data_IF_157206456587
#
_entry.id   IF_157206456587
#
_cell.length_a   1.000
_cell.length_b   1.000
_cell.length_c   1.000
_cell.angle_alpha   90.00
_cell.angle_beta   90.00
_cell.angle_gamma   90.00
#
_symmetry.space_group_name_H-M   'P 1'
#
loop_
_entity.id
_entity.type
_entity.pdbx_description
1 polymer ?
#
# COMPACT_ATOMS: atom_id res chain seq x y z
N UNK A 1 -14.94 -6.20 0.11
CA UNK A 1 -14.11 -6.78 -0.34
C UNK A 1 -13.49 -8.09 0.85
N UNK A 2 -13.36 -7.69 1.94
CA UNK A 2 -13.42 -9.21 2.83
C UNK A 2 -14.28 -10.15 2.66
N UNK A 3 -15.37 -10.01 2.92
CA UNK A 3 -17.12 -10.75 2.45
C UNK A 3 -16.62 -11.53 1.59
N UNK A 4 -15.84 -10.65 0.39
CA UNK A 4 -16.19 -11.60 -1.06
C UNK A 4 -14.82 -12.06 -1.56
N UNK A 5 -13.35 -12.16 -0.96
CA UNK A 5 -12.64 -12.54 -0.86
C UNK A 5 -13.06 -13.86 -0.09
N UNK A 6 -13.62 -13.89 1.24
CA UNK A 6 -14.32 -14.92 2.05
C UNK A 6 -15.20 -15.88 1.24
N UNK A 7 -16.26 -15.37 0.39
CA UNK A 7 -17.05 -16.29 -0.29
C UNK A 7 -16.39 -17.01 -1.85
N UNK A 8 -15.21 -16.21 -2.01
CA UNK A 8 -14.36 -16.45 -3.18
C UNK A 8 -13.32 -17.95 -2.51
N UNK A 9 -13.16 -17.96 -1.30
CA UNK A 9 -11.99 -18.81 -0.57
C UNK A 9 -10.68 -18.07 -1.25
N UNK A 10 -10.57 -17.10 -0.92
CA UNK A 10 -9.05 -16.30 -1.76
C UNK A 10 -8.09 -16.40 -0.78
N UNK A 11 -8.88 -16.17 0.33
CA UNK A 11 -7.38 -16.26 1.82
C UNK A 11 -6.11 -16.80 1.48
N UNK A 12 -6.28 -18.25 1.53
CA UNK A 12 -5.73 -18.92 1.22
C UNK A 12 -4.39 -18.77 0.05
N UNK A 13 -4.33 -18.46 -1.25
CA UNK A 13 -3.91 -18.03 -2.01
C UNK A 13 -3.71 -16.86 -1.82
N UNK A 14 -4.16 -15.74 -1.27
CA UNK A 14 -3.25 -14.83 -1.08
C UNK A 14 -2.21 -14.56 0.40
N UNK A 15 -2.87 -15.53 1.05
CA UNK A 15 -1.70 -16.02 2.25
C UNK A 15 -0.46 -16.60 1.77
N UNK A 16 -0.61 -17.57 0.83
CA UNK A 16 0.67 -18.39 0.08
C UNK A 16 1.52 -17.41 -0.62
N UNK A 17 0.74 -16.59 -1.90
CA UNK A 17 1.63 -15.47 -2.88
C UNK A 17 2.24 -14.52 -1.74
N UNK A 18 1.60 -14.02 -0.86
CA UNK A 18 2.94 -13.17 0.46
C UNK A 18 3.66 -13.98 0.83
N UNK A 19 3.70 -15.21 1.34
CA UNK A 19 4.53 -16.14 1.47
C UNK A 19 5.66 -16.38 0.68
N UNK A 20 5.22 -16.50 -0.72
CA UNK A 20 6.83 -16.71 -1.85
C UNK A 20 7.39 -15.77 -2.12
N UNK A 21 7.45 -14.51 -1.06
CA UNK A 21 8.25 -13.69 -1.25
C UNK A 21 8.41 -12.62 -2.28
N UNK A 22 7.22 -12.62 -3.11
CA UNK A 22 7.19 -11.88 -4.30
C UNK A 22 6.43 -9.98 -3.59
N UNK A 23 7.12 -8.95 -4.36
CA UNK A 23 6.55 -7.80 -4.09
C UNK A 23 5.35 -8.14 -3.93
N UNK A 24 4.65 -7.46 -2.65
CA UNK A 24 3.17 -6.94 -2.43
C UNK A 24 2.43 -5.53 -2.02
N UNK A 25 2.08 -5.07 -2.84
CA UNK A 25 1.17 -3.82 -2.67
C UNK A 25 0.02 -3.98 -1.85
N UNK A 26 -0.25 -3.61 -0.26
CA UNK A 26 -1.84 -2.80 -0.30
C UNK A 26 -2.47 -1.65 -0.05
N UNK A 27 -2.97 -1.15 -0.82
CA UNK A 27 -3.11 0.55 -0.81
C UNK A 27 -4.69 0.57 -0.28
N UNK A 28 -4.50 1.66 0.66
CA UNK A 28 -5.81 1.95 1.59
C UNK A 28 -6.81 0.62 2.48
N UNK A 29 -7.60 -0.04 1.30
CA UNK A 29 -7.82 -1.57 1.83
C UNK A 29 -6.95 -2.78 1.89
N UNK A 30 -6.26 -2.59 1.01
CA UNK A 30 -5.13 -3.58 1.15
C UNK A 30 -3.89 -3.70 1.99
N UNK A 31 -3.92 -2.40 2.58
CA UNK A 31 -3.04 -2.19 3.89
C UNK A 31 -3.61 -3.07 5.09
N UNK A 32 -5.19 -2.62 4.93
CA UNK A 32 -6.11 -3.31 6.22
C UNK A 32 -5.84 -5.11 6.08
N UNK A 33 -5.72 -5.58 4.51
CA UNK A 33 -5.12 -7.29 4.50
C UNK A 33 -4.24 -7.61 4.54
N UNK A 34 -2.85 -6.86 4.97
CA UNK A 34 -2.10 -6.94 5.09
C UNK A 34 -1.33 -7.07 6.46
N UNK A 35 -2.09 -6.31 7.04
CA UNK A 35 -1.69 -6.65 8.54
C UNK A 35 -1.85 -7.68 9.35
N UNK A 36 -1.56 -7.84 10.27
CA UNK A 36 -1.28 -8.95 11.73
C UNK A 36 -2.38 -8.83 12.01
N UNK A 37 -2.38 -7.57 12.74
CA UNK A 37 -3.40 -7.01 13.45
C UNK A 37 -4.50 -6.07 12.94
N UNK A 38 -5.95 -5.75 13.43
CA UNK A 38 -6.90 -5.03 12.99
C UNK A 38 -7.74 -4.53 13.88
N UNK A 39 -7.88 -3.25 14.32
CA UNK A 39 -9.07 -2.43 15.13
C UNK A 39 -9.95 -2.07 14.82
N UNK A 40 -10.80 -1.60 15.12
CA UNK A 40 -11.96 -1.01 14.79
C UNK A 40 -13.52 -1.68 13.65
N UNK A 41 -13.29 -2.93 13.71
CA UNK A 41 -14.23 -4.33 12.94
C UNK A 41 -15.54 -3.71 13.28
N UNK A 42 -16.97 -3.80 12.73
CA UNK A 42 -17.78 -4.43 12.95
C UNK A 42 -17.97 -5.37 13.65
N UNK A 43 -18.90 -6.38 14.22
CA UNK A 43 -19.26 -7.72 14.42
C UNK A 43 -19.30 -8.83 13.23
N UNK A 44 -18.43 -9.37 13.95
CA UNK A 44 -18.11 -10.46 12.95
C UNK A 44 -16.64 -10.81 12.21
N UNK A 45 -15.53 -9.29 13.09
CA UNK A 45 -14.48 -9.54 12.49
C UNK A 45 -14.21 -9.58 11.16
N UNK A 46 -12.53 -9.04 10.69
CA UNK A 46 -12.87 -9.20 9.27
C UNK A 46 -11.54 -10.42 9.29
N UNK A 47 -11.58 -11.39 8.50
CA UNK A 47 -10.14 -12.33 7.89
C UNK A 47 -9.26 -10.56 7.21
N UNK A 48 -7.64 -11.45 8.16
CA UNK A 48 -6.73 -10.73 7.21
C UNK A 48 -5.87 -11.90 6.47
N UNK A 49 -5.26 -11.59 5.67
CA UNK A 49 -4.28 -12.12 4.92
C UNK A 49 -3.19 -11.97 5.49
N UNK A 50 -2.43 -10.97 6.67
CA UNK A 50 -1.47 -10.59 7.44
C UNK A 50 -0.02 -10.86 6.30
N UNK A 51 1.01 -10.26 7.15
CA UNK A 51 2.47 -10.86 6.61
C UNK A 51 3.04 -9.26 6.99
N UNK A 52 2.41 -8.34 7.08
CA UNK A 52 3.06 -7.24 7.62
C UNK A 52 2.77 -7.23 9.27
N UNK A 53 3.52 -7.08 10.02
CA UNK A 53 3.69 -6.87 11.67
C UNK A 53 3.35 -5.81 12.16
N UNK A 54 1.80 -5.39 12.03
CA UNK A 54 1.54 -3.81 12.15
C UNK A 54 -0.03 -4.16 12.92
N UNK A 55 -0.37 -3.18 13.43
CA UNK A 55 -2.05 -2.77 14.01
C UNK A 55 -2.52 -1.68 13.40
N UNK A 56 -3.54 -2.17 13.07
CA UNK A 56 -4.35 -1.20 11.87
C UNK A 56 -5.68 -0.40 12.13
N UNK A 57 -6.00 0.99 12.39
CA UNK A 57 -7.31 1.30 12.66
C UNK A 57 -7.92 1.39 11.53
N UNK A 58 -9.43 0.94 11.49
CA UNK A 58 -9.91 0.98 10.23
C UNK A 58 -10.78 1.81 10.40
N UNK A 59 -10.66 2.89 9.51
CA UNK A 59 -11.31 4.16 8.93
C UNK A 59 -11.38 5.13 10.33
N UNK A 60 -10.30 5.10 10.79
CA UNK A 60 -9.81 5.90 11.34
C UNK A 60 -10.03 7.25 11.37
N UNK A 61 -9.95 8.04 10.40
CA UNK A 61 -10.19 9.38 10.30
C UNK A 61 -11.49 9.82 10.33
N UNK A 62 -12.59 9.03 10.78
CA UNK A 62 -14.20 9.00 10.62
C UNK A 62 -14.53 8.66 9.76
N UNK A 63 -16.30 8.67 9.47
CA UNK A 63 -17.05 8.12 8.56
C UNK A 63 -17.13 8.91 6.96
N UNK A 64 -17.71 8.28 6.31
CA UNK A 64 -18.27 8.46 4.58
C UNK A 64 -18.06 9.84 4.12
N UNK A 65 -17.96 10.97 5.11
CA UNK A 65 -18.11 12.51 4.39
C UNK A 65 -16.44 13.07 4.46
N UNK A 66 -15.61 12.79 5.20
CA UNK A 66 -14.01 13.02 5.21
C UNK A 66 -13.64 12.38 4.65
N UNK A 67 -13.08 12.31 3.45
CA UNK A 67 -12.60 12.23 2.19
C UNK A 67 -11.27 13.75 2.57
N UNK A 68 -9.96 13.50 2.63
CA UNK A 68 -9.04 14.82 2.77
C UNK A 68 -8.07 14.42 1.88
N UNK A 69 -7.23 14.98 1.59
CA UNK A 69 -5.76 15.43 1.04
C UNK A 69 -5.09 15.94 2.08
N UNK A 70 -3.66 14.89 2.17
CA UNK A 70 -2.37 16.43 3.05
C UNK A 70 -0.96 15.56 2.18
N UNK A 71 -0.30 16.45 2.62
CA UNK A 71 0.92 16.77 2.12
C UNK A 71 1.68 15.49 2.99
N UNK A 72 2.56 14.33 2.08
CA UNK A 72 3.05 13.55 2.76
C UNK A 72 4.70 13.12 2.13
N UNK A 73 5.32 12.73 3.20
CA UNK A 73 6.63 12.63 2.64
C UNK A 73 7.07 11.82 1.46
N UNK A 74 7.91 12.36 0.49
CA UNK A 74 7.89 11.17 -0.53
C UNK A 74 9.36 10.44 -0.16
N UNK A 75 8.74 8.57 -0.61
CA UNK A 75 10.14 7.84 -0.28
C UNK A 75 11.62 8.41 -0.83
N UNK A 76 12.57 8.01 -0.16
CA UNK A 76 13.73 8.18 -0.28
C UNK A 76 14.41 7.75 -1.71
N UNK A 77 14.05 7.10 -1.98
CA UNK A 77 14.43 6.01 -3.11
C UNK A 77 13.65 6.54 -4.47
N UNK A 78 12.87 7.58 -4.42
CA UNK A 78 12.37 8.66 -5.59
C UNK A 78 12.19 9.97 -5.25
N UNK A 79 12.84 10.39 -4.27
CA UNK A 79 12.71 12.03 -4.12
C UNK A 79 13.67 12.62 -4.99
N UNK A 80 14.83 11.58 -5.56
CA UNK A 80 15.59 12.12 -6.70
C UNK A 80 15.09 12.14 -8.05
N UNK A 81 13.76 11.48 -8.47
CA UNK A 81 13.09 11.87 -9.76
C UNK A 81 12.21 12.70 -10.16
N UNK A 82 12.63 13.91 -9.49
CA UNK A 82 12.13 15.44 -9.83
C UNK A 82 10.46 15.15 -8.81
N UNK A 83 10.03 16.88 -8.64
CA UNK A 83 8.51 16.69 -8.74
C UNK A 83 8.60 17.97 -7.18
N UNK A 84 7.78 17.98 -6.04
CA UNK A 84 7.39 19.26 -5.19
C UNK A 84 8.12 18.17 -3.86
N UNK A 85 8.37 18.45 -2.95
CA UNK A 85 9.27 18.10 -1.64
C UNK A 85 8.10 16.98 -0.96
N UNK A 86 7.22 17.39 -1.12
CA UNK A 86 6.00 16.46 -0.37
C UNK A 86 4.86 15.64 -1.75
N UNK A 87 4.17 14.68 -1.38
CA UNK A 87 3.54 13.77 -2.12
C UNK A 87 2.02 14.71 -1.42
N UNK A 88 1.22 14.50 -2.25
CA UNK A 88 -0.34 14.75 -2.12
C UNK A 88 -1.21 13.57 -2.01
N UNK A 89 -1.26 13.24 -0.73
CA UNK A 89 -1.78 11.54 -0.26
C UNK A 89 -3.45 12.37 -0.42
N UNK A 90 -4.03 11.08 -1.24
CA UNK A 90 -5.49 11.42 -1.26
C UNK A 90 -5.75 10.27 -0.19
N UNK A 91 -6.50 10.78 0.95
CA UNK A 91 -7.17 9.86 1.89
C UNK A 91 -8.84 9.49 1.88
N UNK A 92 -9.57 8.36 1.47
CA UNK A 92 -10.81 8.11 1.48
C UNK A 92 -11.59 6.74 2.30
N UNK A 93 -11.99 7.56 3.39
CA UNK A 93 -12.44 5.89 4.51
C UNK A 93 -11.12 5.75 4.82
N UNK A 94 -10.01 6.32 4.95
CA UNK A 94 -8.77 5.79 5.07
C UNK A 94 -8.25 4.78 6.34
N UNK A 95 -8.12 3.62 6.61
CA UNK A 95 -7.23 3.32 7.45
C UNK A 95 -6.15 3.83 8.01
N UNK A 96 -5.43 3.78 9.56
CA UNK A 96 -4.14 4.16 10.00
C UNK A 96 -3.81 3.41 10.53
N UNK A 97 -1.78 3.36 10.75
CA UNK A 97 -1.28 2.59 11.41
C UNK A 97 -1.20 2.85 12.58
N UNK A 98 -1.46 2.29 14.12
CA UNK A 98 -1.47 2.46 15.07
C UNK A 98 -0.04 2.20 15.78
N UNK A 99 0.61 0.55 14.92
CA UNK A 99 1.56 0.11 15.63
C UNK A 99 2.55 -0.54 14.45
N UNK A 100 3.97 -0.41 15.08
CA UNK A 100 4.70 -1.48 14.02
C UNK A 100 5.50 -2.28 14.66
N UNK A 101 5.82 -3.52 14.08
CA UNK A 101 7.22 -4.31 14.73
C UNK A 101 8.15 -3.37 14.59
N UNK A 102 9.34 -4.38 15.10
CA UNK A 102 10.82 -3.92 15.09
C UNK A 102 11.47 -4.03 13.75
N UNK A 103 10.86 -4.90 12.93
CA UNK A 103 11.16 -4.92 11.64
C UNK A 103 10.84 -4.06 10.70
N UNK A 104 9.82 -3.10 10.68
CA UNK A 104 8.74 -2.50 10.03
C UNK A 104 9.44 -1.06 10.02
N UNK A 105 9.90 -1.32 8.80
CA UNK A 105 10.56 0.60 7.90
C UNK A 105 8.99 1.67 7.81
N UNK A 106 8.77 2.46 8.67
CA UNK A 106 7.97 3.68 8.43
C UNK A 106 8.25 4.79 7.73
N UNK A 107 7.74 4.53 6.29
CA UNK A 107 7.81 5.51 5.11
C UNK A 107 7.12 6.89 5.35
N UNK A 108 6.22 6.78 6.09
CA UNK A 108 5.35 8.31 5.29
C UNK A 108 4.39 8.38 6.93
N UNK A 109 4.44 10.09 7.50
CA UNK A 109 3.23 9.98 8.39
C UNK A 109 2.28 11.20 8.06
N UNK A 110 0.77 11.07 8.18
CA UNK A 110 0.05 12.60 7.59
C UNK A 110 -0.08 13.06 9.08
N UNK A 111 -0.13 14.62 8.90
CA UNK A 111 -1.01 15.18 10.27
C UNK A 111 -1.99 14.99 10.65
N UNK A 112 -2.35 14.52 11.75
CA UNK A 112 -3.82 14.59 12.44
C UNK A 112 -4.26 15.84 13.02
N UNK A 113 -5.26 16.85 13.25
CA UNK A 113 -5.72 17.47 13.68
C UNK A 113 -6.17 16.69 15.11
N UNK A 114 -5.77 18.02 16.10
CA UNK A 114 -6.22 16.98 17.62
C UNK A 114 -7.30 17.08 17.84
N UNK A 115 -8.09 17.67 17.14
CA UNK A 115 -10.00 17.87 17.86
C UNK A 115 -10.29 16.35 16.98
N UNK A 116 -9.67 15.40 16.59
CA UNK A 116 -10.29 13.56 15.57
C UNK A 116 -9.58 13.09 16.38
N UNK A 117 -8.63 12.72 17.43
CA UNK A 117 -8.64 11.65 18.33
C UNK A 117 -9.06 11.29 19.56
N UNK A 118 -10.31 10.90 18.96
CA UNK A 118 -10.73 10.41 20.39
C UNK A 118 -10.32 9.28 21.04
N UNK A 119 -9.83 8.30 20.41
CA UNK A 119 -9.47 7.60 21.13
C UNK A 119 -7.56 6.90 21.60
N UNK A 120 -7.35 7.74 22.47
CA UNK A 120 -6.84 7.34 23.62
C UNK A 120 -7.19 7.22 24.71
N UNK A 121 -6.68 5.89 25.65
CA UNK A 121 -7.72 5.51 26.74
C UNK A 121 -7.22 6.94 27.79
N UNK A 122 -8.91 6.63 28.38
CA UNK A 122 -9.29 7.51 29.37
C UNK A 122 -8.31 8.14 30.42
N UNK A 123 -8.87 9.24 31.08
CA UNK A 123 -8.18 10.11 31.86
C UNK A 123 -7.40 10.72 31.82
N UNK A 124 -8.02 12.34 31.05
CA UNK A 124 -7.56 13.47 31.73
C UNK A 124 -8.55 14.55 30.98
N UNK A 125 -8.82 15.36 32.03
CA UNK A 125 -10.05 16.57 31.86
C UNK A 125 -9.48 17.37 31.28
N UNK A 126 -10.39 17.92 29.96
CA UNK A 126 -9.94 19.20 29.20
C UNK A 126 -9.40 20.70 30.18
N UNK A 127 -8.35 21.01 29.93
CA UNK A 127 -8.09 22.60 29.99
C UNK A 127 -7.81 22.95 28.49
N UNK A 128 -8.59 24.22 28.33
CA UNK A 128 -7.96 24.91 26.68
C UNK A 128 -6.57 25.65 27.43
N UNK A 129 -6.01 26.25 26.41
CA UNK A 129 -4.96 26.92 25.97
C UNK A 129 -3.27 26.09 26.00
N UNK A 130 -3.24 25.94 24.78
CA UNK A 130 -1.99 25.88 24.75
C UNK A 130 -1.80 25.23 22.76
N UNK A 131 -0.72 25.51 21.99
CA UNK A 131 -1.09 25.28 20.49
C UNK A 131 -0.52 23.65 20.94
N UNK A 132 -2.26 22.50 20.86
CA UNK A 132 -1.94 21.40 20.62
C UNK A 132 -0.67 20.81 19.87
N UNK A 133 0.31 19.59 20.34
CA UNK A 133 1.05 19.24 19.43
C UNK A 133 0.01 18.29 18.09
N UNK A 134 0.57 19.06 17.07
CA UNK A 134 0.11 17.94 15.60
C UNK A 134 0.19 15.95 15.76
N UNK A 135 -0.80 15.39 16.21
CA UNK A 135 -0.20 13.86 16.50
C UNK A 135 0.33 13.52 15.03
N UNK A 136 0.65 13.01 14.73
CA UNK A 136 1.59 12.40 13.74
C UNK A 136 0.77 10.66 13.40
N UNK A 137 0.21 10.91 12.57
CA UNK A 137 -0.13 8.98 12.52
C UNK A 137 0.28 8.47 11.33
N UNK A 138 1.01 7.15 11.33
CA UNK A 138 1.21 6.58 9.84
C UNK A 138 0.54 5.60 9.13
N UNK A 139 1.30 6.08 7.80
CA UNK A 139 0.23 6.68 6.76
C UNK A 139 0.84 5.38 5.58
N UNK A 140 2.20 5.17 5.92
CA UNK A 140 2.77 4.25 5.26
C UNK A 140 4.20 3.35 5.47
N UNK A 141 3.96 2.31 5.26
CA UNK A 141 4.93 1.21 5.94
C UNK A 141 5.15 0.53 5.22
N UNK A 142 6.81 -0.20 5.25
CA UNK A 142 7.06 -1.52 4.48
C UNK A 142 7.80 -2.30 5.14
N UNK A 143 8.08 -3.66 5.00
CA UNK A 143 8.38 -4.31 6.04
C UNK A 143 9.14 -5.98 4.50
N UNK A 144 10.13 -5.60 4.45
CA UNK A 144 10.54 -6.75 3.16
C UNK A 144 10.36 -5.98 2.21
N UNK A 145 9.88 -7.46 1.43
CA UNK A 145 8.82 -7.08 0.19
C UNK A 145 6.99 -6.65 0.00
N UNK A 146 6.98 -6.19 1.42
CA UNK A 146 5.68 -5.86 1.53
C UNK A 146 5.67 -4.07 1.84
N UNK A 147 4.87 -3.54 0.97
CA UNK A 147 4.62 -1.81 0.84
C UNK A 147 2.76 -2.02 1.55
N UNK A 148 2.59 -0.84 2.14
CA UNK A 148 1.33 -0.27 2.47
C UNK A 148 1.27 0.91 2.53
N UNK A 149 0.21 1.33 1.95
CA UNK A 149 -0.14 2.57 2.33
C UNK A 149 -1.64 3.05 2.51
N UNK A 150 -1.98 3.59 3.28
CA UNK A 150 -3.34 4.45 3.63
C UNK A 150 -4.41 5.08 2.86
N UNK A 151 -3.19 5.81 1.81
CA UNK A 151 -3.95 6.75 0.66
C UNK A 151 -4.29 6.10 -0.37
N UNK A 152 -4.52 6.75 -1.42
CA UNK A 152 -4.66 6.62 -2.63
C UNK A 152 -3.76 6.92 -3.58
N UNK A 153 -2.61 6.43 -3.84
CA UNK A 153 -1.64 6.75 -5.01
C UNK A 153 -2.13 7.04 -6.02
N UNK A 154 -3.26 5.87 -6.50
CA UNK A 154 -3.35 5.68 -8.03
C UNK A 154 -4.39 6.94 -8.46
N UNK A 155 -4.90 7.79 -7.13
CA UNK A 155 -6.00 9.30 -7.77
C UNK A 155 -4.90 10.30 -7.96
N UNK A 156 -3.85 10.05 -8.12
CA UNK A 156 -2.92 11.55 -8.53
C UNK A 156 -1.84 11.19 -9.72
N UNK A 157 -1.57 12.11 -10.23
CA UNK A 157 -0.84 12.29 -11.52
C UNK A 157 0.85 11.72 -10.98
N UNK A 158 0.90 11.83 -9.62
CA UNK A 158 2.56 11.64 -9.21
C UNK A 158 2.64 9.83 -8.97
N UNK A 159 3.65 9.75 -9.58
CA UNK A 159 3.86 8.25 -10.07
C UNK A 159 5.15 7.81 -8.93
N UNK A 160 5.77 8.92 -7.95
CA UNK A 160 6.57 8.68 -7.49
C UNK A 160 6.40 7.12 -6.33
N UNK A 161 5.30 7.11 -5.69
CA UNK A 161 5.36 5.97 -5.16
C UNK A 161 5.26 4.54 -5.83
N UNK A 162 4.73 4.56 -7.10
CA UNK A 162 4.89 3.60 -8.17
C UNK A 162 5.91 3.22 -8.63
N UNK A 163 6.55 4.33 -9.03
CA UNK A 163 8.35 3.85 -9.07
C UNK A 163 8.86 3.33 -7.84
N UNK A 164 8.24 3.68 -6.73
CA UNK A 164 9.53 2.97 -5.45
C UNK A 164 9.23 1.88 -5.81
N UNK A 165 7.45 1.34 -5.25
CA UNK A 165 7.73 -0.23 -5.60
C UNK A 165 8.24 -0.91 -7.09
N UNK A 166 8.27 -0.16 -7.89
CA UNK A 166 9.33 -0.49 -9.35
C UNK A 166 10.41 -0.93 -8.85
N UNK A 167 11.28 -0.17 -7.66
CA UNK A 167 12.40 -0.17 -7.65
C UNK A 167 12.38 -1.27 -6.73
N UNK A 168 11.61 -1.37 -5.89
CA UNK A 168 11.62 -2.50 -4.63
C UNK A 168 11.53 -3.67 -5.35
N UNK A 169 10.80 -3.87 -6.52
CA UNK A 169 10.78 -5.27 -7.30
C UNK A 169 11.85 -5.60 -7.56
N UNK A 170 13.41 -4.74 -8.58
CA UNK A 170 14.55 -4.76 -9.04
C UNK A 170 15.58 -5.31 -7.99
N UNK A 171 15.32 -4.26 -6.86
CA UNK A 171 15.82 -4.82 -6.14
C UNK A 171 15.74 -6.15 -5.38
N UNK A 172 14.69 -6.71 -5.53
CA UNK A 172 14.89 -8.49 -5.04
C UNK A 172 15.03 -8.73 -5.99
N UNK A 173 15.18 -8.36 -7.29
CA UNK A 173 15.29 -9.66 -8.20
C UNK A 173 17.52 -9.15 -8.37
N UNK A 174 18.02 -8.30 -7.90
CA UNK A 174 18.96 -8.03 -8.29
C UNK A 174 19.80 -8.88 -7.03
N UNK A 175 19.62 -8.83 -5.76
CA UNK A 175 19.62 -9.34 -4.74
C UNK A 175 19.72 -10.94 -4.37
N UNK A 176 18.55 -11.93 -5.31
CA UNK A 176 18.38 -13.32 -5.10
C UNK A 176 20.02 -13.79 -6.51
N UNK A 177 20.01 -13.20 -7.30
CA UNK A 177 20.93 -13.53 -8.59
C UNK A 177 22.30 -14.05 -7.97
N UNK A 178 22.41 -13.88 -6.80
CA UNK A 178 24.26 -14.13 -6.64
C UNK A 178 23.40 -16.11 -5.64
N UNK A 179 22.60 -16.83 -5.65
CA UNK A 179 22.33 -17.78 -5.75
C UNK A 179 21.27 -18.59 -6.00
N UNK A 180 21.27 -18.74 -7.50
CA UNK A 180 20.45 -19.49 -8.47
C UNK A 180 21.28 -19.94 -9.67
N UNK A 181 21.81 -20.64 -10.34
CA UNK A 181 22.81 -21.09 -11.36
C UNK A 181 21.54 -21.55 -12.38
N UNK A 182 21.75 -21.02 -13.62
CA UNK A 182 21.37 -22.24 -14.85
C UNK A 182 19.76 -22.27 -15.33
N UNK A 183 18.88 -21.40 -16.00
CA UNK A 183 18.10 -22.00 -16.74
C UNK A 183 18.58 -21.77 -18.49
N UNK A 184 18.66 -22.87 -19.21
CA UNK A 184 19.25 -23.11 -20.23
C UNK A 184 18.71 -22.36 -21.42
N UNK A 185 19.21 -20.63 -22.05
CA UNK A 185 18.64 -20.60 -23.18
C UNK A 185 18.50 -21.26 -24.09
N UNK A 186 17.92 -21.71 -24.80
CA UNK A 186 17.76 -22.87 -25.95
C UNK A 186 18.14 -21.96 -27.27
N UNK A 187 19.08 -21.70 -27.67
CA UNK A 187 19.07 -20.69 -29.15
C UNK A 187 18.70 -21.60 -30.50
N UNK A 188 17.80 -21.10 -30.90
CA UNK A 188 16.83 -22.06 -32.09
C UNK A 188 17.47 -20.61 -33.10
N UNK A 189 18.24 -20.51 -34.48
CA UNK A 189 18.95 -19.95 -35.03
C UNK A 189 17.75 -19.40 -36.31
N UNK A 190 18.44 -18.60 -37.16
CA UNK A 190 17.78 -17.57 -37.85
C UNK A 190 17.39 -18.40 -39.60
N UNK A 191 16.31 -17.99 -39.83
CA UNK A 191 15.80 -18.20 -40.97
C UNK A 191 14.93 -16.98 -41.51
N UNK A 192 15.69 -16.08 -42.22
CA UNK A 192 14.69 -14.86 -43.05
C UNK A 192 14.09 -15.34 -44.44
N UNK A 193 12.45 -14.61 -43.59
CA UNK A 193 11.58 -14.03 -44.99
C UNK A 193 10.37 -13.09 -44.78
N UNK A 194 10.22 -12.45 -44.89
CA UNK A 194 9.93 -10.83 -44.38
C UNK A 194 7.94 -11.34 -44.88
N UNK A 195 7.72 -10.97 -43.91
CA UNK A 195 6.35 -10.94 -44.36
C UNK A 195 5.60 -9.58 -43.45
N UNK A 196 5.09 -8.16 -43.67
CA UNK A 196 4.36 -7.41 -43.19
C UNK A 196 3.49 -7.80 -42.62
N UNK A 197 2.57 -7.68 -41.34
CA UNK A 197 1.82 -7.96 -40.65
C UNK A 197 0.94 -6.96 -39.46
N UNK A 198 -0.33 -6.35 -39.59
CA UNK A 198 -0.72 -5.58 -39.32
C UNK A 198 -1.01 -5.50 -37.74
N UNK A 199 -1.02 -4.13 -36.66
CA UNK A 199 -1.06 -4.10 -35.32
C UNK A 199 -2.60 -4.81 -35.09
N UNK A 200 -2.65 -5.72 -33.85
CA UNK A 200 -4.50 -5.66 -33.63
C UNK A 200 -4.82 -4.74 -32.64
N UNK A 201 -5.54 -4.17 -33.62
CA UNK A 201 -7.04 -3.44 -33.62
C UNK A 201 -8.00 -3.72 -32.31
N UNK A 202 -7.95 -3.35 -31.22
CA UNK A 202 -8.90 -4.28 -30.09
C UNK A 202 -10.73 -3.78 -30.47
N UNK A 203 -11.50 -4.36 -30.66
CA UNK A 203 -12.86 -4.09 -31.26
C UNK A 203 -13.19 -3.23 -29.91
N UNK A 204 -13.68 -1.70 -30.32
CA UNK A 204 -15.02 -1.15 -29.59
C UNK A 204 -16.13 -1.36 -29.46
N UNK A 205 -16.83 -1.85 -28.38
CA UNK A 205 -18.14 -2.23 -28.81
C UNK A 205 -19.18 -1.25 -28.29
N UNK A 206 -19.73 -0.51 -29.27
CA UNK A 206 -20.42 0.81 -29.26
C UNK A 206 -22.03 -0.16 -29.26
N UNK A 207 -22.35 0.80 -27.69
CA UNK A 207 -24.15 -0.15 -27.44
C UNK A 207 -24.90 0.70 -28.18
N UNK A 208 -26.05 0.25 -28.80
CA UNK A 208 -26.98 0.72 -29.48
C UNK A 208 -28.01 1.62 -28.38
#
# INVERSE_FOLDING_TARGET
MAKLAEYHNLFPALREFVKTGKPVWGTCAGLIFLADRAVGQKEGGQELVGGLDCTVHRNFFGSQIQSFEADISVPLLTSKEGGAETFRGVFIRAPAVLDVGPDVEVLAHCPVPSNKVLYSSSTVQIQEEDALPETKVIVAVKQRNLLATAFHPELTADTRWHSYFMKMTKEMEQGGSSSSSSSTIVSVGETSVGTELAKPDIPIYLSN
#
